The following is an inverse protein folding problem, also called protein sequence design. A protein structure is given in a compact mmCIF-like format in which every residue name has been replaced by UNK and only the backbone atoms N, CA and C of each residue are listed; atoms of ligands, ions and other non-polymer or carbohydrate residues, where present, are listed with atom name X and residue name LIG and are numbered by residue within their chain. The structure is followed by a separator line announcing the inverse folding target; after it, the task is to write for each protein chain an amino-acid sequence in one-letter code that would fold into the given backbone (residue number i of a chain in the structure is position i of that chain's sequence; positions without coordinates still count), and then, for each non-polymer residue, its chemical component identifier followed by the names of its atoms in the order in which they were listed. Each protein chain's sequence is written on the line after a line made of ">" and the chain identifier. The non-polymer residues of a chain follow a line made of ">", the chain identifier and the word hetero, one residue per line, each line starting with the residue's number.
data_IF_279165390043
#
_entry.id   IF_279165390043
#
_cell.length_a   1.000
_cell.length_b   1.000
_cell.length_c   1.000
_cell.angle_alpha   90.00
_cell.angle_beta   90.00
_cell.angle_gamma   90.00
#
_symmetry.space_group_name_H-M   'P 1'
#
loop_
_entity.id
_entity.type
_entity.pdbx_description
1 polymer ?
#
# COMPACT_ATOMS: atom_id res chain seq x y z
N UNK A 1 3.21 -34.18 -58.26
CA UNK A 1 1.86 -33.76 -57.50
C UNK A 1 2.45 -33.33 -55.99
N UNK A 2 3.21 -32.06 -55.16
CA UNK A 2 3.47 -32.02 -54.27
C UNK A 2 2.56 -30.73 -53.80
N UNK A 3 1.76 -31.26 -52.60
CA UNK A 3 1.08 -30.01 -51.57
C UNK A 3 2.08 -30.02 -50.78
N UNK A 4 2.18 -28.43 -50.89
CA UNK A 4 2.98 -27.45 -49.55
C UNK A 4 1.53 -27.37 -48.53
N UNK A 5 1.53 -27.90 -47.49
CA UNK A 5 0.96 -27.87 -46.22
C UNK A 5 1.90 -26.60 -45.54
N UNK A 6 0.77 -25.01 -45.81
CA UNK A 6 1.02 -24.55 -44.71
C UNK A 6 0.62 -23.90 -43.75
N UNK A 7 1.54 -24.74 -42.57
CA UNK A 7 1.71 -24.45 -41.38
C UNK A 7 1.30 -23.34 -40.83
N UNK A 8 0.40 -22.70 -40.30
CA UNK A 8 0.54 -21.19 -40.10
C UNK A 8 0.52 -21.39 -38.70
N UNK A 9 1.65 -21.44 -37.73
CA UNK A 9 1.82 -21.08 -36.61
C UNK A 9 1.22 -19.79 -36.26
N UNK A 10 0.16 -20.16 -35.70
CA UNK A 10 -0.44 -19.25 -34.47
C UNK A 10 0.22 -18.79 -33.79
N UNK A 11 1.10 -18.25 -33.70
CA UNK A 11 1.80 -17.42 -32.25
C UNK A 11 0.84 -16.73 -31.55
N UNK A 12 0.50 -17.24 -30.90
CA UNK A 12 -0.22 -16.76 -29.36
C UNK A 12 0.15 -15.94 -28.27
N UNK A 13 0.12 -14.69 -29.21
CA UNK A 13 0.56 -13.40 -28.64
C UNK A 13 -0.87 -13.63 -27.26
N UNK A 14 0.21 -14.06 -26.01
CA UNK A 14 -1.06 -13.96 -25.10
C UNK A 14 -0.90 -12.26 -24.80
N UNK A 15 -1.87 -11.79 -24.91
CA UNK A 15 -2.27 -10.61 -24.00
C UNK A 15 -2.53 -10.29 -22.80
N UNK A 16 -1.54 -9.91 -21.79
CA UNK A 16 -1.67 -9.86 -20.44
C UNK A 16 -3.05 -8.37 -20.34
N UNK A 17 -3.73 -8.77 -20.04
CA UNK A 17 -5.00 -7.82 -19.85
C UNK A 17 -4.84 -7.29 -18.79
N UNK A 18 -4.48 -6.30 -18.52
CA UNK A 18 -4.49 -5.34 -16.89
C UNK A 18 -5.87 -5.54 -16.35
N UNK A 19 -5.66 -5.89 -14.86
CA UNK A 19 -7.17 -6.45 -14.63
C UNK A 19 -7.04 -5.31 -12.80
N UNK A 20 -8.30 -4.87 -13.07
CA UNK A 20 -8.44 -3.86 -12.26
C UNK A 20 -9.17 -4.26 -11.39
N UNK A 21 -8.71 -3.66 -10.15
CA UNK A 21 -9.80 -3.80 -8.95
C UNK A 21 -10.12 -2.60 -7.94
N UNK A 22 -11.30 -2.56 -8.12
CA UNK A 22 -11.55 -0.91 -7.42
C UNK A 22 -11.76 -1.31 -6.01
N UNK A 23 -11.81 -0.63 -5.26
CA UNK A 23 -11.81 -0.77 -4.19
C UNK A 23 -13.62 -0.34 -3.03
N UNK A 24 -14.11 0.36 -4.41
CA UNK A 24 -15.37 0.32 -3.78
C UNK A 24 -16.24 -1.30 -4.31
N UNK A 25 -15.56 -2.56 -5.28
CA UNK A 25 -15.93 -3.64 -4.87
C UNK A 25 -15.76 -4.76 -3.84
N UNK A 26 -15.05 -3.65 -2.97
CA UNK A 26 -14.73 -4.45 -1.65
C UNK A 26 -14.98 -3.61 -1.00
N UNK A 27 -16.37 -2.59 -0.70
CA UNK A 27 -17.36 -2.16 0.15
C UNK A 27 -16.22 -0.81 1.04
N UNK A 28 -15.48 -0.30 0.05
CA UNK A 28 -14.95 0.97 0.27
C UNK A 28 -16.26 2.43 0.23
N UNK A 29 -16.33 2.97 1.29
CA UNK A 29 -17.22 4.57 1.53
C UNK A 29 -16.63 5.09 0.54
N UNK A 30 -15.47 5.16 0.73
CA UNK A 30 -14.82 7.15 -0.10
C UNK A 30 -15.13 7.94 0.51
N UNK A 31 -16.07 7.97 1.60
CA UNK A 31 -16.17 9.70 2.33
C UNK A 31 -15.48 10.72 2.78
N UNK A 32 -14.25 10.08 2.98
CA UNK A 32 -13.31 10.66 3.98
C UNK A 32 -13.37 10.10 5.53
N UNK A 33 -14.76 9.73 6.23
CA UNK A 33 -14.46 9.20 7.20
C UNK A 33 -14.77 7.85 7.52
N UNK A 34 -15.38 7.25 6.54
CA UNK A 34 -15.45 5.52 6.85
C UNK A 34 -13.74 5.16 7.04
N UNK A 35 -13.78 4.56 7.82
CA UNK A 35 -12.28 3.56 7.77
C UNK A 35 -12.37 2.63 6.34
N UNK A 36 -12.07 2.61 5.33
CA UNK A 36 -11.81 1.72 4.01
C UNK A 36 -10.35 0.37 3.99
N UNK A 37 -9.62 0.94 5.20
CA UNK A 37 -8.45 0.23 5.68
C UNK A 37 -9.05 -1.36 4.85
N UNK A 38 -9.76 -2.20 4.99
CA UNK A 38 -9.99 -3.52 4.71
C UNK A 38 -10.43 -3.86 3.53
N UNK A 39 -11.34 -2.76 3.01
CA UNK A 39 -11.60 -3.08 1.46
C UNK A 39 -10.33 -2.79 0.70
N UNK A 40 -9.41 -1.84 0.53
CA UNK A 40 -7.96 -1.30 0.28
C UNK A 40 -7.51 -2.90 0.20
N UNK A 41 -7.24 -3.66 1.45
CA UNK A 41 -6.76 -4.88 1.52
C UNK A 41 -7.24 -6.00 1.06
N UNK A 42 -8.41 -5.78 0.75
CA UNK A 42 -9.43 -7.03 0.56
C UNK A 42 -9.38 -6.63 -0.90
N UNK A 43 -8.92 -5.87 -1.90
CA UNK A 43 -8.37 -5.61 -3.58
C UNK A 43 -7.46 -5.71 -3.67
N UNK A 44 -6.41 -5.45 -2.47
CA UNK A 44 -5.06 -5.91 -3.01
C UNK A 44 -4.67 -7.27 -2.64
N UNK A 45 -5.40 -8.11 -2.40
CA UNK A 45 -5.48 -9.21 -1.92
C UNK A 45 -6.01 -10.22 -3.27
N UNK A 46 -7.32 -9.61 -3.56
CA UNK A 46 -7.48 -10.05 -5.17
C UNK A 46 -6.84 -9.69 -5.87
N UNK A 47 -6.08 -8.55 -5.96
CA UNK A 47 -4.88 -8.57 -7.38
C UNK A 47 -3.90 -9.54 -6.81
N UNK A 48 -3.46 -9.81 -5.95
CA UNK A 48 -2.39 -10.76 -5.63
C UNK A 48 -2.81 -12.31 -6.39
N UNK A 49 -3.85 -12.60 -6.32
CA UNK A 49 -4.28 -14.10 -6.00
C UNK A 49 -4.71 -14.35 -7.22
N UNK A 50 -5.21 -12.93 -8.24
CA UNK A 50 -5.33 -13.24 -9.67
C UNK A 50 -4.62 -14.28 -10.90
N UNK A 51 -2.50 -13.55 -10.37
CA UNK A 51 -1.87 -14.30 -11.14
C UNK A 51 -0.91 -15.11 -10.05
N UNK A 52 -1.88 -16.09 -9.26
CA UNK A 52 -1.42 -17.59 -8.42
C UNK A 52 -0.50 -16.83 -8.17
N UNK A 53 0.03 -15.64 -7.03
CA UNK A 53 0.37 -14.87 -5.92
C UNK A 53 1.38 -14.43 -6.69
N UNK A 54 1.82 -14.65 -8.18
CA UNK A 54 2.85 -13.86 -8.67
C UNK A 54 2.75 -12.27 -9.34
N UNK A 55 3.00 -11.53 -8.49
CA UNK A 55 2.84 -10.03 -8.92
C UNK A 55 3.87 -9.55 -10.31
N UNK A 56 3.64 -9.48 -11.12
CA UNK A 56 4.61 -8.97 -12.20
C UNK A 56 4.64 -7.57 -12.71
N UNK A 57 3.38 -7.08 -12.40
CA UNK A 57 3.48 -5.25 -12.59
C UNK A 57 2.09 -5.13 -11.00
N UNK A 58 2.73 -4.62 -10.21
CA UNK A 58 1.81 -3.95 -9.96
C UNK A 58 1.47 -1.86 -9.66
N UNK A 59 -0.27 -1.91 -10.49
CA UNK A 59 -0.10 -0.09 -10.13
C UNK A 59 -1.15 0.01 -9.35
N UNK A 60 -1.11 0.73 -8.08
CA UNK A 60 -1.80 1.76 -7.28
C UNK A 60 -1.98 3.14 -7.92
N UNK A 61 -3.09 2.91 -8.52
CA UNK A 61 -4.00 4.36 -9.12
C UNK A 61 -4.80 4.81 -8.23
N UNK A 62 -4.27 6.56 -7.75
CA UNK A 62 -4.72 7.06 -6.81
C UNK A 62 -5.96 8.32 -7.80
N UNK A 63 -7.23 8.15 -7.72
CA UNK A 63 -7.85 8.92 -8.28
C UNK A 63 -8.69 9.75 -7.48
N UNK A 64 -9.02 9.60 -5.69
CA UNK A 64 -9.16 10.07 -4.97
C UNK A 64 -8.12 10.40 -4.14
N UNK A 65 -8.38 10.97 -2.80
CA UNK A 65 -7.77 11.24 -1.65
C UNK A 65 -7.86 10.11 -0.52
N UNK A 66 -6.50 9.48 -0.08
CA UNK A 66 -6.08 8.61 0.89
C UNK A 66 -5.56 9.98 1.81
N UNK A 67 -6.32 9.46 2.66
CA UNK A 67 -6.40 10.09 4.29
C UNK A 67 -5.50 9.46 5.21
N UNK A 68 -4.52 9.57 5.64
CA UNK A 68 -4.06 8.73 6.89
C UNK A 68 -4.58 8.82 8.06
N UNK A 69 -4.45 7.60 8.72
CA UNK A 69 -5.14 7.59 9.67
C UNK A 69 -4.31 8.46 10.96
N UNK A 70 -5.01 9.18 11.82
CA UNK A 70 -4.89 9.91 12.96
C UNK A 70 -4.72 9.12 14.20
N UNK A 71 -5.82 7.43 14.23
CA UNK A 71 -5.10 6.73 15.19
C UNK A 71 -4.13 5.71 14.73
N UNK A 72 -3.20 6.31 15.57
CA UNK A 72 -1.96 5.29 15.73
C UNK A 72 -2.45 3.40 15.79
N UNK A 73 -3.49 2.81 16.46
CA UNK A 73 -3.54 1.74 16.57
C UNK A 73 -4.10 1.21 14.93
N UNK A 74 -3.90 1.89 13.71
CA UNK A 74 -4.41 1.29 12.30
C UNK A 74 -2.82 1.06 11.71
N UNK A 75 -1.61 1.50 12.43
CA UNK A 75 -0.58 1.60 12.35
C UNK A 75 0.06 0.25 12.81
N UNK A 76 -0.10 -0.76 12.38
CA UNK A 76 1.10 -2.34 13.04
C UNK A 76 2.39 -1.21 13.38
N UNK A 77 3.04 -2.27 14.68
CA UNK A 77 3.96 -2.38 15.01
C UNK A 77 5.19 -3.11 14.16
N UNK A 78 6.36 -2.87 13.53
CA UNK A 78 7.24 -3.31 12.36
C UNK A 78 8.42 -3.38 12.77
N UNK A 79 9.18 -3.95 12.81
CA UNK A 79 10.73 -4.39 12.52
C UNK A 79 11.32 -2.20 12.60
N UNK A 80 12.35 -2.15 12.22
CA UNK A 80 12.65 -0.56 12.32
C UNK A 80 12.81 -0.74 10.89
N UNK A 81 12.58 0.53 10.40
CA UNK A 81 12.05 0.69 8.82
C UNK A 81 13.86 1.02 8.39
N UNK A 82 14.62 1.11 7.20
CA UNK A 82 15.43 0.95 6.18
C UNK A 82 15.61 2.54 6.44
N UNK A 83 15.27 3.38 7.24
CA UNK A 83 15.32 4.83 6.72
C UNK A 83 15.81 5.82 8.45
N UNK A 84 16.54 6.34 8.44
CA UNK A 84 17.24 7.49 9.81
C UNK A 84 17.90 6.59 11.01
N UNK A 85 18.88 6.12 10.48
CA UNK A 85 19.85 6.22 11.28
C UNK A 85 19.79 6.31 13.12
N UNK A 86 20.32 5.28 14.07
CA UNK A 86 20.28 5.37 15.02
C UNK A 86 20.15 6.61 16.36
N UNK A 87 19.22 6.99 16.47
CA UNK A 87 18.34 7.71 17.49
C UNK A 87 18.89 6.50 18.71
N UNK A 88 20.19 7.16 19.15
CA UNK A 88 20.71 6.27 20.83
C UNK A 88 19.02 6.52 21.39
N UNK A 89 18.62 5.42 21.52
CA UNK A 89 17.17 5.64 22.55
C UNK A 89 16.16 5.21 21.53
N UNK A 90 15.83 4.49 20.15
CA UNK A 90 15.07 3.90 19.40
C UNK A 90 14.64 2.67 20.12
N UNK A 91 13.51 2.63 20.75
CA UNK A 91 12.58 1.24 20.96
C UNK A 91 13.06 0.31 20.10
N UNK A 92 12.31 -1.01 20.25
CA UNK A 92 12.63 -2.07 19.52
C UNK A 92 11.95 -1.97 18.06
N UNK A 93 11.11 -1.34 17.74
CA UNK A 93 9.50 -1.34 16.36
C UNK A 93 9.60 0.18 16.40
N UNK A 94 8.90 -0.06 14.87
CA UNK A 94 8.99 1.51 14.46
C UNK A 94 7.29 0.61 14.20
N UNK A 95 6.00 2.48 13.59
CA UNK A 95 5.28 2.33 13.11
C UNK A 95 5.27 1.88 11.39
N UNK A 96 4.47 1.04 11.13
CA UNK A 96 3.94 0.96 9.95
C UNK A 96 3.63 2.13 9.19
N UNK A 97 4.39 2.20 7.94
CA UNK A 97 4.33 3.39 6.96
C UNK A 97 2.75 3.53 6.13
N UNK A 98 2.31 4.72 5.65
CA UNK A 98 1.16 4.83 5.42
C UNK A 98 0.45 3.72 4.22
N UNK A 99 1.79 3.83 3.25
CA UNK A 99 1.89 2.83 2.56
C UNK A 99 3.27 2.41 2.49
N UNK A 100 3.27 1.28 2.65
CA UNK A 100 4.42 0.00 2.75
C UNK A 100 4.17 -0.84 1.88
N UNK A 101 5.42 -0.96 1.46
CA UNK A 101 5.90 -2.18 0.15
C UNK A 101 6.74 -3.23 0.52
N UNK A 102 6.94 -4.19 1.29
CA UNK A 102 7.88 -4.85 1.92
C UNK A 102 8.06 -6.19 0.21
N UNK A 103 9.35 -6.37 0.48
CA UNK A 103 9.82 -7.47 -0.20
C UNK A 103 9.11 -7.94 -1.85
N UNK A 104 9.06 -6.43 -2.36
CA UNK A 104 8.09 -6.01 -3.81
C UNK A 104 8.70 -5.75 -4.67
N UNK A 105 8.78 -6.43 -6.24
CA UNK A 105 9.17 -5.31 -7.45
C UNK A 105 8.13 -5.06 -8.45
N UNK A 106 8.69 -4.32 -9.24
CA UNK A 106 7.83 -3.60 -10.44
C UNK A 106 6.51 -3.40 -10.10
N UNK A 107 6.25 -2.03 -8.52
CA UNK A 107 5.53 -1.51 -7.91
C UNK A 107 5.39 -0.13 -8.64
N UNK A 108 4.29 0.16 -9.02
CA UNK A 108 3.98 2.15 -9.40
C UNK A 108 2.72 2.11 -8.99
N UNK A 109 2.97 3.82 -8.38
CA UNK A 109 2.17 4.58 -7.82
C UNK A 109 1.68 5.68 -8.33
N UNK A 110 0.55 5.78 -8.86
CA UNK A 110 0.07 6.58 -10.28
C UNK A 110 -1.10 7.24 -9.61
N UNK A 111 -1.71 7.89 -10.43
CA UNK A 111 -2.75 8.62 -10.97
C UNK A 111 -2.83 10.39 -10.93
N UNK A 112 -4.38 10.98 -10.96
CA UNK A 112 -4.32 12.75 -10.57
C UNK A 112 -4.51 12.84 -9.03
N UNK A 113 -4.44 12.06 -8.07
CA UNK A 113 -5.42 12.07 -7.10
C UNK A 113 -4.03 12.53 -5.67
N UNK A 114 -4.75 12.15 -4.40
CA UNK A 114 -3.94 13.14 -3.11
C UNK A 114 -3.51 12.26 -1.87
N UNK A 115 -2.36 12.13 -1.77
CA UNK A 115 -1.83 11.43 -0.52
C UNK A 115 -1.68 12.50 0.41
N UNK A 116 -2.83 12.31 1.35
CA UNK A 116 -2.86 13.07 2.63
C UNK A 116 -2.48 12.42 3.61
N UNK A 117 -1.61 12.60 4.31
CA UNK A 117 -0.78 11.97 5.75
C UNK A 117 -1.55 12.43 6.87
N UNK A 118 -2.71 13.53 6.80
CA UNK A 118 -2.74 13.84 8.32
C UNK A 118 -1.79 14.35 8.99
N UNK A 119 -0.64 14.34 9.08
CA UNK A 119 0.41 14.61 10.08
C UNK A 119 0.57 15.25 11.06
N UNK A 120 -0.41 16.18 10.79
CA UNK A 120 -0.23 17.11 12.29
C UNK A 120 -0.07 16.57 13.80
N UNK A 121 -1.16 15.56 14.54
CA UNK A 121 -0.89 14.35 15.03
C UNK A 121 0.47 13.87 15.81
N UNK A 122 0.85 13.63 14.52
CA UNK A 122 2.51 12.89 14.54
C UNK A 122 3.57 13.86 14.37
N UNK A 123 3.39 15.16 14.16
CA UNK A 123 4.43 16.25 14.33
C UNK A 123 3.94 16.95 15.49
N UNK A 124 3.04 16.91 16.48
CA UNK A 124 2.89 17.21 17.51
C UNK A 124 3.50 16.41 18.65
N UNK A 125 4.08 15.40 18.07
CA UNK A 125 4.58 14.43 19.42
C UNK A 125 6.28 15.27 19.58
N UNK A 126 6.76 15.67 18.55
CA UNK A 126 8.49 16.51 18.50
C UNK A 126 8.50 17.24 19.54
N UNK A 127 7.49 17.41 20.08
CA UNK A 127 7.46 18.96 20.87
C UNK A 127 7.16 18.67 22.55
N UNK A 128 6.69 17.96 22.68
CA UNK A 128 6.18 17.66 24.09
C UNK A 128 6.16 16.33 24.65
N UNK A 129 6.87 16.30 25.52
CA UNK A 129 7.22 14.71 26.32
C UNK A 129 5.98 14.39 26.90
N UNK A 130 4.86 14.94 26.85
CA UNK A 130 3.77 14.13 28.05
C UNK A 130 2.77 13.70 26.92
N UNK A 131 3.03 13.94 25.55
CA UNK A 131 2.37 13.00 24.49
C UNK A 131 2.68 11.89 23.86
N UNK A 132 4.32 11.46 24.65
CA UNK A 132 4.71 9.91 24.12
C UNK A 132 3.90 9.26 25.13
N UNK A 133 3.07 9.12 26.01
CA UNK A 133 2.17 8.07 26.44
C UNK A 133 1.00 7.96 26.20
N UNK A 134 0.78 8.84 25.11
CA UNK A 134 -0.88 8.86 24.55
C UNK A 134 -0.40 8.38 23.06
N UNK A 135 -1.45 7.88 21.67
CA UNK A 135 -1.72 8.06 21.23
C UNK A 135 -1.61 9.31 20.30
N UNK A 136 -1.02 9.69 18.66
CA UNK A 136 -0.45 8.73 18.16
C UNK A 136 1.04 8.32 18.49
N UNK A 137 1.74 8.90 19.73
CA UNK A 137 2.92 9.15 19.68
C UNK A 137 3.77 7.72 20.96
N UNK A 138 2.52 6.84 21.67
CA UNK A 138 2.84 6.23 22.06
C UNK A 138 3.50 4.65 21.94
N UNK A 139 4.49 3.98 22.06
CA UNK A 139 5.45 2.63 21.98
C UNK A 139 6.33 3.40 20.65
N UNK A 140 6.42 4.20 20.55
CA UNK A 140 7.14 5.13 19.35
C UNK A 140 9.27 4.61 19.55
N UNK A 141 9.78 4.86 19.02
CA UNK A 141 11.63 4.68 18.92
C UNK A 141 11.48 6.13 19.11
N UNK A 142 12.93 6.79 19.77
CA UNK A 142 13.22 8.22 19.11
C UNK A 142 13.88 7.67 18.25
#
# INVERSE_FOLDING_TARGET
>A
MYLLAFLVAFLNVQHTLTQVYHVIDFNATGNGIADDTNAVRAAVAAAINSNGGRVVNFILDIRGTILGSQNSDHYALVDPLPWNGIEEGSGPLDRQALIEVYNASNITITGGGVIDGQGAPWWACSWNATLFAQAPCSNLSR
#
